data_IF_621891643792
#
_entry.id   IF_621891643792
#
_cell.length_a   1.000
_cell.length_b   1.000
_cell.length_c   1.000
_cell.angle_alpha   90.00
_cell.angle_beta   90.00
_cell.angle_gamma   90.00
#
_symmetry.space_group_name_H-M   'P 1'
#
loop_
_entity.id
_entity.type
_entity.pdbx_description
1 polymer ?
#
# COMPACT_ATOMS: atom_id res chain seq x y z
N UNK A 1 -13.93 -22.67 -8.52
CA UNK A 1 -13.97 -21.05 -7.63
C UNK A 1 -12.40 -20.36 -7.80
N UNK A 2 -13.39 -19.22 -7.90
CA UNK A 2 -12.27 -17.84 -8.14
C UNK A 2 -12.43 -17.16 -6.97
N UNK A 3 -10.62 -17.51 -6.21
CA UNK A 3 -10.70 -16.60 -5.04
C UNK A 3 -11.14 -15.33 -5.43
N UNK A 4 -11.18 -14.97 -3.89
CA UNK A 4 -12.03 -13.25 -3.79
C UNK A 4 -10.92 -12.62 -3.40
N UNK A 5 -10.02 -13.11 -2.89
CA UNK A 5 -8.71 -11.97 -2.53
C UNK A 5 -7.00 -12.81 -2.46
N UNK A 6 -6.10 -12.51 -3.23
CA UNK A 6 -4.97 -12.72 -2.77
C UNK A 6 -4.17 -11.94 -2.09
N UNK A 7 -2.99 -12.59 -1.00
CA UNK A 7 -2.19 -11.68 0.19
C UNK A 7 -0.95 -12.48 -0.28
N UNK A 8 -0.04 -11.01 -0.93
CA UNK A 8 0.92 -10.78 -1.40
C UNK A 8 2.12 -10.56 -0.22
N UNK A 9 2.96 -11.60 0.75
CA UNK A 9 3.51 -10.59 1.77
C UNK A 9 5.19 -11.20 1.50
N UNK A 10 6.18 -10.46 2.51
CA UNK A 10 7.52 -10.50 2.58
C UNK A 10 8.17 -9.63 2.49
N UNK A 11 9.33 -9.81 2.85
CA UNK A 11 10.25 -8.84 3.39
C UNK A 11 10.30 -7.22 2.03
N UNK A 12 11.24 -6.58 2.87
CA UNK A 12 11.14 -5.03 1.28
C UNK A 12 12.17 -5.86 0.39
N UNK A 13 11.93 -4.77 -0.85
CA UNK A 13 12.96 -5.49 -2.38
C UNK A 13 12.84 -6.60 -2.96
N UNK A 14 11.98 -7.26 -2.21
CA UNK A 14 11.98 -9.07 -2.55
C UNK A 14 10.88 -9.30 -4.16
N UNK A 15 10.66 -8.01 -4.39
CA UNK A 15 9.64 -7.80 -6.26
C UNK A 15 8.17 -8.42 -5.59
N UNK A 16 7.81 -8.09 -4.62
CA UNK A 16 6.35 -8.46 -4.58
C UNK A 16 5.43 -7.42 -5.16
N UNK A 17 5.15 -6.36 -5.43
CA UNK A 17 4.71 -5.34 -6.36
C UNK A 17 4.80 -5.70 -7.59
N UNK A 18 6.07 -5.67 -8.02
CA UNK A 18 6.27 -6.65 -9.72
C UNK A 18 5.32 -8.31 -9.46
N UNK A 19 5.34 -8.47 -8.84
CA UNK A 19 5.23 -10.16 -9.10
C UNK A 19 3.50 -10.08 -8.93
N UNK A 20 2.90 -9.18 -8.10
CA UNK A 20 1.89 -9.20 -7.69
C UNK A 20 0.79 -8.32 -8.71
N UNK A 21 1.14 -6.99 -9.27
CA UNK A 21 1.09 -6.13 -10.51
C UNK A 21 0.74 -7.79 -11.71
N UNK A 22 1.96 -8.33 -12.21
CA UNK A 22 1.78 -9.23 -12.98
C UNK A 22 0.84 -10.84 -12.53
N UNK A 23 0.70 -11.19 -11.67
CA UNK A 23 -0.28 -11.87 -11.27
C UNK A 23 -1.45 -11.67 -11.18
N UNK A 24 -1.63 -10.48 -10.58
CA UNK A 24 -3.20 -9.46 -10.89
C UNK A 24 -3.56 -9.46 -12.60
N UNK A 25 -2.44 -9.52 -14.03
CA UNK A 25 -2.94 -9.12 -14.86
C UNK A 25 -3.27 -10.38 -15.82
N UNK A 26 -2.51 -11.37 -15.22
CA UNK A 26 -2.52 -12.68 -15.61
C UNK A 26 -4.28 -13.50 -15.09
N UNK A 27 -4.49 -13.41 -14.30
CA UNK A 27 -6.02 -13.38 -13.28
C UNK A 27 -6.73 -12.70 -13.34
N UNK A 28 -6.72 -11.33 -13.79
CA UNK A 28 -8.08 -10.42 -14.18
C UNK A 28 -8.21 -9.76 -12.57
N UNK A 29 -7.35 -9.43 -12.11
CA UNK A 29 -7.83 -8.86 -10.42
C UNK A 29 -6.96 -7.67 -10.67
N UNK A 30 -7.68 -6.83 -9.41
CA UNK A 30 -6.74 -4.95 -9.37
C UNK A 30 -5.71 -6.02 -8.38
N UNK A 31 -4.87 -5.06 -9.01
CA UNK A 31 -3.23 -5.30 -7.58
C UNK A 31 -3.69 -3.99 -6.53
N UNK A 32 -3.67 -4.30 -5.47
CA UNK A 32 -3.52 -3.52 -4.85
C UNK A 32 -2.34 -3.24 -3.98
N UNK A 33 -1.87 -2.38 -3.63
CA UNK A 33 0.05 -1.77 -3.22
C UNK A 33 -0.59 -1.28 -1.96
N UNK A 34 -0.08 -1.58 -0.61
CA UNK A 34 -0.60 -1.14 0.89
C UNK A 34 0.82 -0.38 1.08
N UNK A 35 2.07 -0.93 0.55
CA UNK A 35 3.23 -0.10 0.97
C UNK A 35 3.27 1.37 0.25
N UNK A 36 2.78 1.39 -1.33
CA UNK A 36 2.19 3.09 -1.42
C UNK A 36 1.25 3.58 -1.05
N UNK A 37 0.49 2.72 -0.70
CA UNK A 37 -0.74 3.80 0.55
C UNK A 37 0.07 4.56 1.64
N UNK A 38 0.89 3.52 2.65
CA UNK A 38 1.49 4.36 3.41
C UNK A 38 2.49 5.00 2.98
N UNK A 39 3.02 4.91 2.04
CA UNK A 39 3.74 6.20 1.06
C UNK A 39 3.39 7.93 1.09
N UNK A 40 2.72 7.31 0.36
CA UNK A 40 1.97 8.66 -0.37
C UNK A 40 1.34 8.99 1.07
N UNK A 41 0.17 8.46 2.20
CA UNK A 41 -0.51 9.04 3.16
C UNK A 41 1.26 9.90 4.24
N UNK A 42 1.86 9.34 4.23
CA UNK A 42 3.58 9.86 5.03
C UNK A 42 3.90 10.92 3.98
N UNK A 43 4.37 10.51 3.02
CA UNK A 43 4.01 12.04 1.85
C UNK A 43 3.32 13.30 2.21
N UNK A 44 1.65 12.92 2.31
CA UNK A 44 1.21 13.73 2.75
C UNK A 44 1.19 14.58 4.08
N UNK A 45 1.68 13.52 4.80
CA UNK A 45 1.93 14.05 6.21
C UNK A 45 2.91 14.74 6.44
N UNK A 46 4.06 14.39 5.60
CA UNK A 46 5.69 15.33 6.15
C UNK A 46 5.27 17.02 5.09
N UNK A 47 4.27 16.77 3.67
CA UNK A 47 3.82 17.80 3.23
C UNK A 47 2.90 18.92 4.54
N UNK A 48 2.20 18.66 4.97
CA UNK A 48 1.64 19.77 6.46
C UNK A 48 2.73 19.96 7.37
N UNK A 49 3.74 19.26 7.26
CA UNK A 49 4.03 19.19 8.63
C UNK A 49 4.02 18.34 10.05
N UNK A 50 3.05 17.72 9.86
CA UNK A 50 2.66 16.70 10.83
C UNK A 50 3.60 15.98 11.82
N UNK A 51 3.71 16.07 12.77
CA UNK A 51 4.58 14.87 13.28
C UNK A 51 4.06 13.21 13.32
N UNK A 52 4.86 12.31 13.00
CA UNK A 52 4.46 11.05 13.29
C UNK A 52 4.03 10.83 14.45
N UNK A 53 4.75 11.17 15.74
CA UNK A 53 4.08 11.54 17.19
C UNK A 53 2.46 11.75 17.32
N UNK A 54 2.11 12.43 16.13
CA UNK A 54 0.67 13.40 16.44
C UNK A 54 -0.96 12.53 16.29
N UNK A 55 -1.05 11.54 16.34
CA UNK A 55 -1.68 10.82 15.86
C UNK A 55 -3.29 11.64 15.41
N UNK A 56 -3.50 12.18 16.31
CA UNK A 56 -4.66 12.98 16.11
C UNK A 56 -4.84 14.07 14.86
N UNK A 57 -3.85 14.49 14.58
CA UNK A 57 -3.80 15.47 13.42
C UNK A 57 -3.73 14.56 12.30
N UNK A 58 -2.98 13.45 12.39
CA UNK A 58 -2.57 12.72 11.05
C UNK A 58 -4.10 12.25 10.45
N UNK A 59 -4.72 11.42 11.88
CA UNK A 59 -6.01 11.16 11.71
C UNK A 59 -6.99 12.10 10.38
N UNK A 60 -6.95 13.58 10.66
CA UNK A 60 -7.65 13.87 9.94
C UNK A 60 -7.26 13.98 8.37
N UNK A 61 -5.86 13.41 8.16
CA UNK A 61 -5.50 13.63 7.11
C UNK A 61 -6.02 12.51 6.25
N UNK A 62 -6.75 11.38 6.67
CA UNK A 62 -7.51 10.33 6.14
C UNK A 62 -8.61 10.51 5.53
#
# INVERSE_FOLDING_TARGET
>A
MKLSLIAIDGPVAVGKSSVGSLLAKKLDYVFFDTGLMYRAFTWKALKFGIPPTNEKELSQLA
#
